data_IF_995287985181
#
_entry.id   IF_995287985181
#
_cell.length_a   1.000
_cell.length_b   1.000
_cell.length_c   1.000
_cell.angle_alpha   90.00
_cell.angle_beta   90.00
_cell.angle_gamma   90.00
#
_symmetry.space_group_name_H-M   'P 1'
#
loop_
_entity.id
_entity.type
_entity.pdbx_description
1 polymer ?
#
# COMPACT_ATOMS: atom_id res chain seq x y z
N UNK A 1 -2.01 59.38 -0.77
CA UNK A 1 -2.84 57.85 -0.99
C UNK A 1 -2.02 56.90 0.07
N UNK A 2 -2.10 56.42 1.03
CA UNK A 2 -1.39 55.39 1.95
C UNK A 2 -2.18 54.39 1.51
N UNK A 3 -1.41 53.99 0.15
CA UNK A 3 -2.00 52.18 0.14
C UNK A 3 -0.73 51.56 1.32
N UNK A 4 -1.69 51.33 2.18
CA UNK A 4 -0.88 49.85 3.35
C UNK A 4 -1.20 48.71 2.42
N UNK A 5 -0.75 48.18 1.44
CA UNK A 5 -0.54 46.72 1.07
C UNK A 5 0.00 45.86 2.10
N UNK A 6 -0.93 45.68 2.81
CA UNK A 6 -0.30 44.70 4.20
C UNK A 6 -0.47 43.31 3.31
N UNK A 7 0.98 42.94 3.05
CA UNK A 7 1.71 41.83 2.21
C UNK A 7 1.27 40.40 3.00
N UNK A 8 0.75 41.17 4.35
CA UNK A 8 1.07 39.48 5.17
C UNK A 8 -0.70 39.02 5.13
N UNK A 9 -1.45 39.92 4.50
CA UNK A 9 -3.22 39.51 4.62
C UNK A 9 -3.71 38.97 3.50
N UNK A 10 -2.84 39.79 2.30
CA UNK A 10 -2.96 38.98 0.91
C UNK A 10 -2.15 37.60 0.79
N UNK A 11 -1.34 37.18 1.52
CA UNK A 11 -0.56 36.22 1.39
C UNK A 11 -1.10 35.03 2.35
N UNK A 12 -1.56 35.29 3.05
CA UNK A 12 -2.87 34.53 4.15
C UNK A 12 -3.62 33.86 3.42
N UNK A 13 -4.53 35.05 2.84
CA UNK A 13 -5.33 34.81 1.80
C UNK A 13 -5.67 34.03 0.67
N UNK A 14 -4.46 34.04 0.09
CA UNK A 14 -4.19 33.64 -1.26
C UNK A 14 -3.53 32.03 -0.62
N UNK A 15 -2.51 31.48 0.24
CA UNK A 15 -2.42 30.68 1.17
C UNK A 15 -3.83 29.47 1.59
N UNK A 16 -4.69 29.99 1.77
CA UNK A 16 -5.50 29.35 2.35
C UNK A 16 -6.98 29.18 0.99
N UNK A 17 -7.05 29.88 0.07
CA UNK A 17 -7.77 29.28 -1.24
C UNK A 17 -6.46 28.48 -2.02
N UNK A 18 -5.47 27.99 -2.02
CA UNK A 18 -4.37 27.12 -2.58
C UNK A 18 -4.30 25.89 -1.03
N UNK A 19 -4.73 26.01 -0.35
CA UNK A 19 -4.56 25.00 0.62
C UNK A 19 -6.18 23.88 0.26
N UNK A 20 -7.17 25.05 0.24
CA UNK A 20 -8.36 24.43 0.27
C UNK A 20 -8.57 23.39 -1.02
N UNK A 21 -8.12 23.93 -2.11
CA UNK A 21 -8.06 23.39 -3.21
C UNK A 21 -7.23 22.04 -2.99
N UNK A 22 -5.93 22.09 -3.03
CA UNK A 22 -5.06 20.94 -2.92
C UNK A 22 -5.52 20.36 -1.88
N UNK A 23 -6.67 20.47 -0.80
CA UNK A 23 -7.15 19.47 -0.25
C UNK A 23 -8.38 18.92 -0.89
N UNK A 24 -9.26 19.32 -1.87
CA UNK A 24 -10.36 18.95 -2.42
C UNK A 24 -9.57 17.54 -3.27
N UNK A 25 -8.88 18.30 -4.05
CA UNK A 25 -8.17 17.09 -5.23
C UNK A 25 -7.32 16.00 -4.37
N UNK A 26 -6.76 15.89 -3.43
CA UNK A 26 -6.50 14.87 -2.73
C UNK A 26 -7.53 13.99 -2.12
N UNK A 27 -8.25 14.82 -1.72
CA UNK A 27 -9.64 13.95 -1.08
C UNK A 27 -9.85 13.01 -2.10
N UNK A 28 -10.62 13.38 -3.31
CA UNK A 28 -10.80 12.59 -4.52
C UNK A 28 -10.19 10.92 -4.43
N UNK A 29 -9.05 11.21 -4.54
CA UNK A 29 -8.35 9.60 -4.58
C UNK A 29 -8.18 8.84 -3.16
N UNK A 30 -8.56 9.11 -1.94
CA UNK A 30 -8.52 8.42 -0.94
C UNK A 30 -9.44 7.15 -0.77
N UNK A 31 -8.99 6.40 -1.48
CA UNK A 31 -9.65 4.89 -1.32
C UNK A 31 -9.23 4.21 0.10
N UNK A 32 -8.13 4.05 0.73
CA UNK A 32 -7.53 2.80 1.20
C UNK A 32 -7.56 3.51 3.01
N UNK A 33 -7.16 4.97 2.90
CA UNK A 33 -6.96 5.61 3.82
C UNK A 33 -8.27 5.86 4.91
N UNK A 34 -9.50 6.10 3.81
CA UNK A 34 -10.99 6.25 3.95
C UNK A 34 -11.55 5.39 4.92
N UNK A 35 -11.33 3.68 5.08
CA UNK A 35 -11.90 2.80 6.15
C UNK A 35 -11.03 2.54 6.95
N UNK A 36 -9.80 3.21 7.23
CA UNK A 36 -9.04 2.82 8.99
C UNK A 36 -9.47 3.78 9.57
N UNK A 37 -9.00 2.48 10.70
CA UNK A 37 -9.04 3.23 12.63
C UNK A 37 -8.57 4.95 12.56
N UNK A 38 -8.83 5.47 12.72
CA UNK A 38 -7.98 7.00 13.20
C UNK A 38 -7.77 7.17 14.58
N UNK A 39 -6.07 7.23 15.12
CA UNK A 39 -5.81 7.57 16.13
C UNK A 39 -4.62 8.63 15.82
N UNK A 40 -5.11 9.76 16.20
CA UNK A 40 -4.30 11.06 16.15
C UNK A 40 -2.94 10.83 17.84
N UNK A 41 -2.01 11.03 17.11
CA UNK A 41 -0.86 11.31 18.32
C UNK A 41 -1.19 12.87 19.11
N UNK A 42 -1.48 13.08 20.21
CA UNK A 42 -1.49 14.16 20.51
C UNK A 42 -0.31 14.87 20.55
N UNK A 43 0.07 16.35 20.52
CA UNK A 43 1.13 16.98 20.27
C UNK A 43 2.00 17.04 21.66
N UNK A 44 3.26 16.96 21.04
CA UNK A 44 4.43 16.75 22.02
C UNK A 44 4.72 15.30 22.89
N UNK A 45 3.97 14.52 22.15
CA UNK A 45 4.19 12.41 22.84
C UNK A 45 5.05 12.04 21.92
N UNK A 46 5.90 12.33 21.00
CA UNK A 46 6.58 11.66 20.73
C UNK A 46 6.30 11.72 19.18
N UNK A 47 7.22 10.40 18.30
CA UNK A 47 6.28 9.90 16.95
C UNK A 47 6.12 8.53 16.98
N UNK A 48 6.76 7.71 18.45
CA UNK A 48 6.01 6.37 18.50
C UNK A 48 4.58 5.91 18.82
N UNK A 49 3.96 5.42 18.19
CA UNK A 49 2.90 4.46 18.79
C UNK A 49 2.38 3.04 18.92
N UNK A 50 1.81 2.76 20.29
CA UNK A 50 1.80 1.41 20.72
C UNK A 50 0.24 1.34 20.79
N UNK A 51 -0.08 0.32 19.87
CA UNK A 51 -1.54 -0.28 20.25
C UNK A 51 -1.61 -1.39 21.13
N UNK A 52 -2.77 -1.26 21.89
CA UNK A 52 -2.20 -2.83 22.89
C UNK A 52 -4.10 -3.20 22.77
N UNK A 53 -3.86 -4.80 22.82
CA UNK A 53 -4.67 -5.54 22.87
C UNK A 53 -5.14 -6.89 23.88
N UNK A 54 -6.13 -6.92 24.52
CA UNK A 54 -6.25 -7.94 25.28
C UNK A 54 -6.53 -9.28 24.36
N UNK A 55 -5.89 -9.96 24.55
CA UNK A 55 -5.99 -11.34 24.13
C UNK A 55 -7.98 -12.16 24.89
N UNK A 56 -8.21 -12.67 23.88
CA UNK A 56 -9.21 -13.23 24.50
C UNK A 56 -9.07 -14.48 25.20
N UNK A 57 -9.47 -14.42 26.58
CA UNK A 57 -8.87 -16.22 27.30
C UNK A 57 -9.78 -17.41 26.26
N UNK A 58 -8.46 -18.60 26.39
CA UNK A 58 -9.28 -19.83 25.90
C UNK A 58 -10.41 -20.11 26.32
N UNK A 59 -11.63 -20.34 25.51
CA UNK A 59 -13.13 -21.32 26.25
C UNK A 59 -12.81 -22.63 26.30
N UNK A 60 -12.28 -23.22 27.48
CA UNK A 60 -12.38 -24.41 28.00
C UNK A 60 -13.14 -25.03 28.97
N UNK A 61 -14.12 -25.98 28.80
CA UNK A 61 -15.31 -25.87 29.50
C UNK A 61 -14.94 -26.96 30.63
N UNK A 62 -13.28 -27.95 30.43
CA UNK A 62 -13.51 -28.73 31.91
C UNK A 62 -12.29 -27.25 32.65
N UNK A 63 -11.72 -26.30 31.96
CA UNK A 63 -10.95 -25.39 32.84
C UNK A 63 -12.05 -24.47 33.70
N UNK A 64 -13.05 -24.20 33.14
CA UNK A 64 -14.50 -23.36 33.76
C UNK A 64 -15.36 -24.22 34.53
N UNK A 65 -15.32 -25.15 34.80
CA UNK A 65 -16.05 -26.08 35.41
C UNK A 65 -15.96 -25.55 36.69
N UNK A 66 -16.65 -25.52 37.66
CA UNK A 66 -16.72 -25.13 39.25
C UNK A 66 -16.95 -26.59 40.01
N UNK A 67 -16.38 -27.06 40.91
CA UNK A 67 -16.63 -27.79 41.96
C UNK A 67 -16.75 -27.68 43.51
N UNK A 68 -18.38 -27.49 43.51
CA UNK A 68 -18.49 -27.22 44.82
C UNK A 68 -17.57 -27.26 45.94
N UNK A 69 -17.19 -25.89 46.49
CA UNK A 69 -16.30 -25.45 47.86
C UNK A 69 -14.89 -25.39 47.69
N UNK A 70 -14.62 -25.54 46.26
CA UNK A 70 -13.08 -25.31 45.80
C UNK A 70 -13.03 -24.39 44.81
N UNK A 71 -11.93 -23.10 45.50
CA UNK A 71 -11.70 -22.00 45.01
C UNK A 71 -11.47 -22.61 43.52
N UNK A 72 -11.66 -21.74 42.12
CA UNK A 72 -11.05 -22.50 41.04
C UNK A 72 -9.59 -21.24 40.75
N UNK A 73 -8.59 -21.76 40.32
CA UNK A 73 -8.05 -20.97 39.48
C UNK A 73 -7.82 -19.97 39.07
N UNK A 74 -7.11 -18.48 39.07
CA UNK A 74 -6.84 -17.39 38.11
C UNK A 74 -6.46 -17.55 37.04
N UNK A 75 -7.26 -17.45 35.90
CA UNK A 75 -6.53 -16.98 34.52
C UNK A 75 -5.63 -15.68 34.43
N UNK A 76 -4.68 -15.88 34.03
CA UNK A 76 -3.49 -14.66 33.60
C UNK A 76 -3.98 -14.05 32.14
N UNK A 77 -4.02 -12.48 32.48
CA UNK A 77 -4.13 -11.55 31.07
C UNK A 77 -3.32 -11.85 30.46
N UNK A 78 -3.23 -11.47 29.29
CA UNK A 78 -2.04 -11.79 28.18
C UNK A 78 -2.24 -10.47 27.03
N UNK A 79 -1.20 -9.77 26.83
CA UNK A 79 -1.58 -8.84 25.88
C UNK A 79 -0.71 -8.35 24.50
N UNK A 80 -1.20 -8.39 23.48
CA UNK A 80 -0.34 -7.98 21.94
C UNK A 80 -0.15 -5.98 22.15
N UNK A 81 0.72 -6.19 21.51
CA UNK A 81 1.09 -4.70 21.22
C UNK A 81 1.54 -4.86 19.61
N UNK A 82 1.18 -3.49 19.18
CA UNK A 82 1.42 -3.59 17.59
C UNK A 82 1.81 -2.36 17.59
N UNK A 83 3.11 -1.82 16.89
CA UNK A 83 3.70 -0.44 17.10
C UNK A 83 3.92 0.01 16.04
N UNK A 84 4.22 1.53 15.68
CA UNK A 84 4.25 2.57 14.52
C UNK A 84 5.02 3.26 14.76
N UNK A 85 5.75 3.75 13.64
CA UNK A 85 6.39 5.12 13.79
C UNK A 85 5.82 5.94 12.90
N UNK A 86 5.66 7.22 12.82
CA UNK A 86 4.94 8.10 11.84
C UNK A 86 6.06 8.64 11.52
N UNK A 87 6.33 9.17 9.82
CA UNK A 87 7.20 9.60 8.86
C UNK A 87 6.72 10.98 8.67
N UNK A 88 7.51 11.48 8.13
CA UNK A 88 7.05 12.99 7.21
C UNK A 88 7.45 12.33 5.75
N UNK A 89 6.27 12.75 4.92
CA UNK A 89 6.41 13.56 3.34
C UNK A 89 6.28 15.07 3.27
N UNK A 90 6.84 14.86 2.29
CA UNK A 90 7.32 16.19 1.40
C UNK A 90 7.82 16.50 -0.20
N UNK A 91 7.13 17.40 -0.85
CA UNK A 91 7.33 17.77 -2.02
C UNK A 91 7.67 19.05 -2.23
N UNK A 92 8.21 19.68 -2.94
CA UNK A 92 8.57 21.16 -3.52
C UNK A 92 8.70 21.38 -4.85
N UNK A 93 8.28 22.62 -5.65
CA UNK A 93 8.92 23.28 -6.68
C UNK A 93 9.24 24.51 -6.68
N UNK A 94 9.85 25.17 -7.59
CA UNK A 94 10.64 25.99 -7.59
C UNK A 94 10.47 26.82 -8.92
N UNK A 95 9.98 28.43 -8.83
CA UNK A 95 9.65 28.85 -9.77
C UNK A 95 9.84 30.00 -9.80
N UNK A 96 10.91 30.25 -11.16
CA UNK A 96 11.43 31.61 -11.54
C UNK A 96 10.71 32.72 -11.44
N UNK A 97 11.00 33.81 -11.21
CA UNK A 97 10.51 35.43 -11.12
C UNK A 97 9.78 35.46 -13.22
N UNK A 98 10.86 35.43 -14.05
CA UNK A 98 10.68 35.30 -15.25
C UNK A 98 9.41 34.48 -16.17
N UNK A 99 9.55 33.33 -15.55
CA UNK A 99 8.54 32.16 -15.81
C UNK A 99 7.34 32.79 -15.23
N UNK A 100 6.95 33.43 -13.39
CA UNK A 100 5.81 33.33 -13.49
C UNK A 100 5.01 34.53 -14.36
N UNK A 101 6.34 35.77 -14.54
CA UNK A 101 5.91 36.90 -15.37
C UNK A 101 5.85 36.75 -16.81
N UNK A 102 6.46 35.89 -17.32
CA UNK A 102 6.01 35.87 -18.70
C UNK A 102 4.85 34.41 -19.17
N UNK A 103 4.97 33.81 -18.10
CA UNK A 103 3.93 32.43 -18.58
C UNK A 103 2.59 32.76 -18.73
N UNK A 104 1.85 32.21 -19.38
CA UNK A 104 0.50 32.28 -19.71
C UNK A 104 -0.56 31.80 -18.84
N UNK A 105 0.22 30.72 -18.13
CA UNK A 105 -0.71 29.57 -17.19
C UNK A 105 -0.56 29.97 -15.83
N UNK A 106 -0.92 29.81 -14.80
CA UNK A 106 -1.02 29.89 -13.19
C UNK A 106 0.37 29.22 -12.39
N UNK A 107 1.13 28.87 -12.77
CA UNK A 107 2.33 27.91 -12.74
C UNK A 107 2.08 27.58 -11.24
N UNK A 108 2.64 28.56 -10.19
CA UNK A 108 1.94 28.37 -8.64
C UNK A 108 0.95 27.43 -8.43
N UNK A 109 -0.55 28.14 -9.04
CA UNK A 109 -1.98 27.33 -8.79
C UNK A 109 -1.77 25.74 -9.06
N UNK A 110 -1.46 25.69 -10.78
CA UNK A 110 -1.32 24.37 -10.85
C UNK A 110 -0.10 23.61 -10.51
N UNK A 111 0.87 23.82 -9.99
CA UNK A 111 2.10 23.31 -9.06
C UNK A 111 1.62 22.88 -7.66
N UNK A 112 1.08 23.59 -7.12
CA UNK A 112 0.07 23.61 -5.77
C UNK A 112 -0.92 22.45 -6.14
N UNK A 113 -2.09 22.22 -7.15
CA UNK A 113 -2.65 20.58 -7.92
C UNK A 113 -1.83 20.23 -7.52
N UNK A 114 -1.17 19.55 -8.58
CA UNK A 114 -0.16 18.44 -9.07
C UNK A 114 0.59 18.63 -7.57
N UNK A 115 0.95 19.33 -6.85
CA UNK A 115 2.06 18.91 -5.97
C UNK A 115 0.77 17.61 -4.59
N UNK A 116 -0.36 18.44 -4.30
CA UNK A 116 -1.54 17.65 -3.62
C UNK A 116 -1.93 16.40 -4.28
N UNK A 117 -2.04 16.53 -5.48
CA UNK A 117 -2.18 14.82 -6.12
C UNK A 117 -0.96 13.84 -5.58
N UNK A 118 0.22 14.25 -6.04
CA UNK A 118 0.95 13.63 -5.30
C UNK A 118 1.25 13.04 -4.21
N UNK A 119 1.31 14.11 -3.44
CA UNK A 119 1.48 13.55 -1.78
C UNK A 119 0.00 12.68 -1.34
N UNK A 120 -1.40 12.76 -1.88
CA UNK A 120 -2.23 12.12 -1.61
C UNK A 120 -2.09 11.01 -2.66
N UNK A 121 -1.65 10.61 -3.31
CA UNK A 121 -1.49 9.20 -3.96
C UNK A 121 0.25 8.59 -3.00
N UNK A 122 0.93 9.49 -2.42
CA UNK A 122 1.71 8.68 -2.26
C UNK A 122 1.72 8.27 -0.57
N UNK A 123 0.65 9.28 0.40
CA UNK A 123 -0.17 8.77 1.27
C UNK A 123 -1.27 7.43 1.29
N UNK A 124 -2.07 7.07 0.19
CA UNK A 124 -2.38 6.19 -0.35
C UNK A 124 -1.72 5.12 -0.62
N UNK A 125 -0.68 5.18 -1.06
CA UNK A 125 0.29 3.80 -1.03
C UNK A 125 1.14 3.42 -0.15
N UNK A 126 1.61 4.73 1.16
CA UNK A 126 1.84 3.97 2.49
C UNK A 126 0.81 3.43 3.21
N UNK A 127 -0.55 3.88 2.64
CA UNK A 127 -1.45 2.53 3.45
C UNK A 127 -1.67 1.76 2.88
N UNK A 128 -1.72 1.88 1.54
CA UNK A 128 -2.13 0.36 0.71
C UNK A 128 -1.34 -0.21 1.39
N UNK A 129 -0.06 -0.20 0.89
CA UNK A 129 1.39 -0.86 1.24
C UNK A 129 1.53 -1.42 2.38
N UNK A 130 1.62 -0.86 3.52
CA UNK A 130 1.17 -1.38 4.80
C UNK A 130 0.14 -2.45 5.14
N UNK A 131 -1.15 -2.16 4.29
CA UNK A 131 -2.20 -3.55 4.15
C UNK A 131 -1.51 -4.49 3.58
N UNK A 132 -0.97 -4.08 2.51
CA UNK A 132 0.03 -5.55 2.01
C UNK A 132 1.04 -6.45 2.55
N UNK A 133 1.16 -5.54 4.00
CA UNK A 133 2.32 -6.85 4.41
C UNK A 133 1.91 -7.43 5.53
N UNK A 134 0.06 -8.21 5.55
CA UNK A 134 -0.27 -8.84 6.25
C UNK A 134 0.14 -10.12 5.92
N UNK A 135 0.12 -11.30 6.75
CA UNK A 135 0.34 -12.51 6.62
C UNK A 135 -0.74 -13.88 6.26
N UNK A 136 -1.85 -12.69 6.07
CA UNK A 136 -3.04 -13.47 5.88
C UNK A 136 -3.74 -13.22 4.69
N UNK A 137 -2.51 -14.22 4.04
CA UNK A 137 -2.77 -14.46 2.51
C UNK A 137 -3.67 -15.51 2.02
N UNK A 138 -4.60 -15.42 0.60
CA UNK A 138 -4.94 -16.58 0.11
C UNK A 138 -4.43 -16.11 -1.70
N UNK A 139 -4.26 -17.28 -2.63
CA UNK A 139 -3.76 -17.26 -3.91
C UNK A 139 -4.97 -17.84 -4.44
N UNK A 140 -5.67 -17.07 -5.48
CA UNK A 140 -6.37 -17.36 -6.43
C UNK A 140 -5.89 -18.77 -7.33
N UNK A 141 -6.88 -20.33 -8.29
CA UNK A 141 -7.39 -21.44 -8.25
C UNK A 141 -6.51 -21.90 -7.11
N UNK A 142 -6.60 -22.10 -6.21
CA UNK A 142 -6.34 -23.17 -5.29
C UNK A 142 -4.61 -23.08 -5.19
N UNK A 143 -3.51 -21.62 -5.59
CA UNK A 143 -2.57 -21.85 -5.97
C UNK A 143 -1.58 -21.62 -4.14
N UNK A 144 -0.40 -22.21 -4.13
CA UNK A 144 0.33 -22.19 -2.41
C UNK A 144 1.24 -20.95 -2.37
N UNK A 145 1.52 -20.20 -3.33
CA UNK A 145 2.53 -18.82 -3.71
C UNK A 145 1.77 -18.24 -4.48
N UNK A 146 2.69 -17.25 -4.67
CA UNK A 146 1.97 -15.84 -5.52
C UNK A 146 3.44 -16.79 -6.92
N UNK A 147 4.00 -17.00 -6.71
CA UNK A 147 5.13 -17.61 -8.17
C UNK A 147 3.98 -18.78 -8.78
N UNK A 148 3.18 -19.13 -7.99
CA UNK A 148 2.82 -20.32 -8.85
C UNK A 148 1.37 -19.71 -9.65
N UNK A 149 1.08 -18.51 -9.92
CA UNK A 149 -0.01 -17.53 -10.40
C UNK A 149 -0.16 -17.73 -11.35
N UNK A 150 -0.94 -17.66 -12.62
CA UNK A 150 -1.02 -17.40 -13.72
C UNK A 150 -1.98 -16.01 -13.96
N UNK A 151 -1.83 -15.92 -15.20
CA UNK A 151 -3.17 -15.02 -16.02
C UNK A 151 -4.65 -15.30 -16.20
N UNK A 152 -4.58 -16.90 -15.91
CA UNK A 152 -5.65 -17.54 -16.00
C UNK A 152 -6.34 -17.86 -13.99
N UNK A 153 -5.57 -17.44 -13.32
CA UNK A 153 -5.61 -17.71 -12.08
C UNK A 153 -6.70 -16.20 -11.68
N UNK A 154 -7.59 -15.93 -12.37
CA UNK A 154 -8.90 -14.81 -11.93
C UNK A 154 -9.29 -14.89 -10.88
N UNK A 155 -9.48 -13.48 -10.30
CA UNK A 155 -10.81 -13.26 -9.20
C UNK A 155 -11.80 -13.41 -9.85
N UNK A 156 -12.40 -14.64 -8.88
CA UNK A 156 -14.06 -15.09 -9.07
C UNK A 156 -14.40 -14.69 -7.92
N UNK A 157 -15.82 -15.39 -7.70
CA UNK A 157 -17.10 -14.86 -6.74
C UNK A 157 -16.37 -15.94 -5.69
N UNK A 158 -16.25 -17.22 -5.99
CA UNK A 158 -16.16 -18.09 -5.26
C UNK A 158 -15.11 -17.55 -4.30
N UNK A 159 -13.61 -17.25 -4.98
CA UNK A 159 -12.51 -16.68 -4.29
C UNK A 159 -12.66 -16.08 -3.10
N UNK A 160 -13.70 -14.86 -3.25
CA UNK A 160 -14.50 -13.65 -2.15
C UNK A 160 -15.11 -14.19 -1.08
N UNK A 161 -16.37 -15.71 -1.62
CA UNK A 161 -16.86 -16.28 -0.46
C UNK A 161 -16.15 -16.96 0.46
N UNK A 162 -15.06 -17.57 -0.27
CA UNK A 162 -13.64 -18.13 0.48
C UNK A 162 -13.16 -17.06 1.38
N UNK A 163 -12.55 -15.96 1.06
CA UNK A 163 -12.08 -15.45 1.80
C UNK A 163 -13.03 -14.58 2.71
N UNK A 164 -14.53 -13.95 2.39
CA UNK A 164 -15.70 -13.84 3.70
C UNK A 164 -15.94 -15.31 4.68
N UNK A 165 -15.98 -16.20 3.99
CA UNK A 165 -15.52 -17.58 5.14
C UNK A 165 -14.68 -17.35 5.67
N UNK A 166 -13.68 -17.04 5.66
CA UNK A 166 -12.39 -17.33 6.42
C UNK A 166 -11.94 -15.74 7.40
N UNK A 167 -12.88 -14.37 7.02
CA UNK A 167 -13.04 -13.36 8.24
C UNK A 167 -14.02 -14.08 9.04
N UNK A 168 -14.97 -14.34 8.72
CA UNK A 168 -16.33 -15.31 9.74
C UNK A 168 -15.49 -15.76 10.85
N UNK A 169 -15.07 -16.53 10.34
CA UNK A 169 -14.49 -17.67 11.31
C UNK A 169 -13.21 -17.16 11.92
N UNK A 170 -12.38 -15.99 11.72
CA UNK A 170 -11.88 -15.29 12.29
C UNK A 170 -12.45 -14.23 13.14
N UNK A 171 -13.80 -14.52 13.03
CA UNK A 171 -15.10 -13.40 13.89
C UNK A 171 -14.33 -11.92 13.67
N UNK A 172 -13.98 -11.38 12.33
CA UNK A 172 -13.89 -10.37 12.14
C UNK A 172 -15.55 -9.20 11.96
N UNK A 173 -15.14 -7.93 12.79
CA UNK A 173 -16.02 -7.42 12.78
C UNK A 173 -16.38 -6.46 11.35
N UNK A 174 -17.91 -6.88 11.13
CA UNK A 174 -18.19 -6.28 9.58
C UNK A 174 -18.58 -4.70 9.94
N UNK A 175 -18.57 -3.92 8.99
CA UNK A 175 -18.91 -2.75 8.45
C UNK A 175 -20.50 -2.82 8.98
N UNK A 176 -21.00 -1.39 9.55
CA UNK A 176 -22.47 -1.47 9.29
C UNK A 176 -23.17 -1.93 10.44
N UNK A 177 -24.19 -1.63 10.84
CA UNK A 177 -24.80 -2.08 12.30
C UNK A 177 -25.02 -3.65 11.81
N UNK A 178 -25.43 -4.69 13.09
CA UNK A 178 -25.43 -5.68 13.00
C UNK A 178 -27.00 -5.99 12.46
N UNK A 179 -26.93 -6.73 10.99
CA UNK A 179 -28.15 -7.38 10.53
C UNK A 179 -27.94 -7.13 8.93
N UNK A 180 -28.83 -6.97 8.06
CA UNK A 180 -29.22 -6.91 6.53
C UNK A 180 -27.84 -5.84 5.96
N UNK A 181 -27.73 -4.76 6.78
CA UNK A 181 -26.44 -3.70 6.84
C UNK A 181 -24.88 -4.02 7.01
N UNK A 182 -24.83 -5.20 7.55
CA UNK A 182 -23.45 -5.80 8.14
C UNK A 182 -22.98 -6.21 6.32
N UNK A 183 -21.62 -5.33 6.10
CA UNK A 183 -20.74 -5.51 4.98
C UNK A 183 -18.92 -5.58 5.77
N UNK A 184 -18.33 -6.48 4.32
CA UNK A 184 -17.01 -6.17 4.56
C UNK A 184 -16.79 -5.50 3.37
N UNK A 185 -15.71 -4.61 3.86
CA UNK A 185 -15.62 -4.03 2.14
C UNK A 185 -13.81 -4.41 1.88
N UNK A 186 -14.57 -4.39 0.03
CA UNK A 186 -13.23 -5.45 -0.87
C UNK A 186 -12.78 -4.02 -1.80
N UNK A 187 -11.65 -3.57 -1.83
CA UNK A 187 -10.58 -2.72 -2.36
C UNK A 187 -10.02 -3.66 -4.05
N UNK A 188 -10.11 -3.50 -4.88
CA UNK A 188 -9.82 -3.66 -5.91
C UNK A 188 -9.28 -3.01 -7.04
N UNK A 189 -8.42 -3.88 -7.97
CA UNK A 189 -7.93 -2.95 -9.19
C UNK A 189 -9.48 -2.78 -10.32
N UNK A 190 -8.98 -1.94 -11.34
CA UNK A 190 -9.93 -1.97 -12.68
C UNK A 190 -9.57 -3.28 -13.20
N UNK A 191 -8.83 -3.90 -13.56
CA UNK A 191 -8.57 -4.57 -14.07
C UNK A 191 -9.47 -6.23 -13.83
N UNK A 192 -9.02 -6.67 -12.41
CA UNK A 192 -9.82 -7.63 -11.31
C UNK A 192 -11.22 -6.91 -11.61
N UNK A 193 -11.86 -5.83 -11.27
CA UNK A 193 -13.18 -5.83 -11.26
C UNK A 193 -13.98 -6.04 -13.02
N UNK A 194 -13.03 -5.76 -13.98
CA UNK A 194 -13.47 -6.61 -15.38
C UNK A 194 -13.67 -8.13 -15.48
N UNK A 195 -12.73 -8.47 -14.43
CA UNK A 195 -12.67 -9.87 -14.27
C UNK A 195 -14.00 -10.42 -13.58
N UNK A 196 -14.27 -10.19 -12.40
CA UNK A 196 -15.18 -10.36 -11.65
C UNK A 196 -16.63 -9.95 -12.44
N UNK A 197 -17.12 -8.88 -13.29
CA UNK A 197 -18.08 -8.51 -13.87
C UNK A 197 -18.49 -9.45 -15.10
N UNK A 198 -17.20 -10.24 -15.68
CA UNK A 198 -17.35 -11.05 -16.07
C UNK A 198 -17.93 -12.56 -15.66
N UNK A 199 -18.25 -12.59 -14.53
CA UNK A 199 -18.44 -13.70 -13.99
C UNK A 199 -19.44 -13.90 -13.51
N UNK A 200 -20.38 -15.07 -14.69
CA UNK A 200 -21.49 -15.40 -14.55
C UNK A 200 -22.48 -15.54 -13.27
N UNK A 201 -22.11 -15.27 -12.01
CA UNK A 201 -22.71 -15.57 -10.64
C UNK A 201 -22.75 -14.39 -10.13
N UNK A 202 -22.00 -13.42 -10.84
CA UNK A 202 -21.93 -11.79 -10.47
C UNK A 202 -23.15 -11.24 -11.46
N UNK A 203 -23.16 -11.89 -12.75
CA UNK A 203 -24.24 -10.89 -14.13
C UNK A 203 -25.75 -11.78 -13.33
N UNK A 204 -25.68 -12.57 -12.65
CA UNK A 204 -27.07 -12.75 -12.15
C UNK A 204 -27.82 -12.30 -11.08
N UNK A 205 -26.59 -11.86 -10.08
CA UNK A 205 -26.91 -10.87 -8.81
C UNK A 205 -27.12 -10.02 -9.42
N UNK A 206 -26.12 -9.17 -10.04
CA UNK A 206 -26.85 -7.52 -10.36
C UNK A 206 -27.83 -7.15 -11.29
N UNK A 207 -28.53 -8.18 -11.64
CA UNK A 207 -29.75 -8.46 -12.52
C UNK A 207 -31.03 -8.05 -11.56
N UNK A 208 -30.76 -8.28 -9.68
CA UNK A 208 -31.54 -8.21 -8.77
C UNK A 208 -31.03 -7.14 -7.86
N UNK A 209 -30.50 -6.37 -8.56
CA UNK A 209 -29.65 -5.64 -7.38
C UNK A 209 -30.01 -3.74 -7.72
N UNK A 210 -30.67 -3.10 -6.83
CA UNK A 210 -31.51 -1.73 -7.38
C UNK A 210 -30.16 -0.59 -8.13
N UNK A 211 -30.49 -0.16 -9.06
CA UNK A 211 -29.67 0.96 -9.47
C UNK A 211 -29.35 2.31 -8.95
N UNK A 212 -29.46 2.35 -7.38
CA UNK A 212 -28.60 3.30 -7.01
C UNK A 212 -27.43 3.30 -6.67
N UNK A 213 -26.74 2.06 -6.53
CA UNK A 213 -25.88 2.24 -6.01
C UNK A 213 -24.76 2.79 -7.14
N UNK A 214 -24.73 2.42 -8.44
CA UNK A 214 -23.75 3.02 -9.10
C UNK A 214 -23.91 4.70 -9.53
N UNK A 215 -23.97 5.62 -8.70
CA UNK A 215 -23.46 6.77 -8.56
C UNK A 215 -22.59 7.34 -7.65
N UNK A 216 -21.99 6.21 -6.23
CA UNK A 216 -21.14 6.35 -5.46
C UNK A 216 -20.08 6.17 -5.63
N UNK A 217 -19.56 4.91 -6.56
CA UNK A 217 -18.03 4.55 -6.76
C UNK A 217 -18.18 3.43 -6.45
N UNK A 218 -18.58 2.96 -5.43
CA UNK A 218 -19.65 1.13 -5.44
C UNK A 218 -19.68 1.03 -6.54
N UNK A 219 -18.76 -0.32 -7.08
CA UNK A 219 -19.36 -1.53 -8.03
C UNK A 219 -20.36 -1.90 -7.87
N UNK A 220 -20.63 -2.69 -6.58
CA UNK A 220 -22.22 -3.62 -6.42
C UNK A 220 -21.42 -3.95 -4.67
N UNK A 221 -23.02 -4.77 -3.66
CA UNK A 221 -22.42 -5.63 -3.25
C UNK A 221 -22.80 -7.33 -3.84
N UNK A 222 -21.46 -7.81 -2.86
CA UNK A 222 -21.77 -9.35 -3.05
C UNK A 222 -22.02 -9.99 -2.13
N UNK A 223 -22.34 -11.00 -1.64
CA UNK A 223 -22.61 -12.13 -0.14
C UNK A 223 -21.57 -11.07 0.84
N UNK A 224 -22.45 -9.75 1.11
CA UNK A 224 -21.97 -9.27 2.56
C UNK A 224 -20.85 -8.75 1.66
N UNK A 225 -20.16 -8.35 1.20
CA UNK A 225 -19.17 -7.36 0.60
C UNK A 225 -19.19 -6.42 0.22
N UNK A 226 -18.71 -5.14 0.03
CA UNK A 226 -19.12 -3.79 -0.60
C UNK A 226 -17.61 -3.71 -1.37
N UNK A 227 -18.01 -4.01 -2.73
CA UNK A 227 -16.51 -3.23 -3.36
C UNK A 227 -16.29 -2.11 -4.00
N UNK A 228 -15.00 -2.00 -3.81
CA UNK A 228 -14.32 0.01 -3.80
C UNK A 228 -13.21 -0.71 -5.06
N UNK A 229 -13.27 0.59 -5.88
CA UNK A 229 -12.26 0.46 -7.15
C UNK A 229 -11.43 0.97 -7.13
N UNK A 230 -10.42 0.98 -7.23
CA UNK A 230 -8.94 1.74 -6.80
C UNK A 230 -7.85 1.50 -7.92
N UNK A 231 -7.50 2.61 -8.61
CA UNK A 231 -6.63 2.82 -9.99
C UNK A 231 -4.95 1.96 -8.79
N UNK A 232 -5.28 2.61 -7.34
CA UNK A 232 -3.44 2.84 -6.85
C UNK A 232 -3.79 1.30 -6.07
N UNK A 233 -4.76 -0.03 -6.57
CA UNK A 233 -4.88 -1.05 -6.24
C UNK A 233 -3.14 -1.50 -6.54
N UNK A 234 -2.82 -2.27 -5.57
CA UNK A 234 -1.38 -3.34 -5.28
C UNK A 234 -1.02 -3.88 -6.46
N UNK A 235 -0.88 -3.99 -7.52
CA UNK A 235 0.42 -5.15 -8.77
C UNK A 235 1.55 -5.38 -7.82
N UNK A 236 1.84 -6.69 -8.13
CA UNK A 236 2.84 -7.10 -8.42
C UNK A 236 3.52 -7.24 -9.30
N UNK A 237 4.29 -6.55 -10.20
CA UNK A 237 5.22 -6.96 -11.21
C UNK A 237 6.27 -7.17 -10.86
N UNK A 238 6.59 -8.05 -11.93
CA UNK A 238 8.46 -8.63 -11.85
C UNK A 238 9.22 -7.53 -12.77
N UNK A 239 10.45 -7.05 -11.76
CA UNK A 239 11.42 -6.32 -12.26
C UNK A 239 12.43 -7.49 -12.61
N UNK A 240 13.00 -7.06 -14.07
CA UNK A 240 14.72 -7.51 -14.75
C UNK A 240 15.43 -6.55 -14.06
N UNK A 241 16.19 -7.73 -13.05
CA UNK A 241 17.12 -6.70 -12.51
C UNK A 241 18.44 -7.39 -13.44
N UNK A 242 19.09 -8.20 -13.97
CA UNK A 242 20.22 -8.65 -14.08
C UNK A 242 20.11 -9.63 -15.30
N UNK A 243 21.28 -9.88 -16.31
CA UNK A 243 21.26 -11.27 -16.44
C UNK A 243 22.90 -11.81 -15.99
N UNK A 244 22.37 -13.30 -15.80
CA UNK A 244 23.72 -13.89 -16.05
C UNK A 244 25.13 -14.10 -16.71
N UNK A 245 25.85 -13.60 -16.39
CA UNK A 245 27.38 -13.97 -16.93
C UNK A 245 28.05 -14.61 -17.93
N UNK A 246 27.75 -16.04 -17.17
CA UNK A 246 28.53 -16.46 -17.27
C UNK A 246 27.85 -18.09 -16.84
N UNK A 247 27.92 -19.45 -17.67
CA UNK A 247 27.41 -20.53 -17.30
C UNK A 247 27.69 -21.07 -15.78
N UNK A 248 27.04 -21.41 -14.82
CA UNK A 248 27.55 -21.92 -14.03
C UNK A 248 27.11 -23.52 -13.74
N UNK A 249 28.30 -24.49 -13.23
CA UNK A 249 27.18 -25.91 -12.75
C UNK A 249 27.71 -25.85 -11.14
N UNK A 250 26.81 -25.99 -10.56
CA UNK A 250 26.85 -27.20 -8.91
C UNK A 250 26.93 -25.82 -8.24
N UNK A 251 26.73 -24.56 -8.62
CA UNK A 251 27.24 -23.60 -7.91
C UNK A 251 26.81 -22.33 -6.94
N UNK A 252 27.34 -22.15 -5.88
CA UNK A 252 26.38 -20.95 -4.97
C UNK A 252 26.12 -19.41 -5.09
N UNK A 253 27.25 -19.44 -6.22
CA UNK A 253 27.57 -18.17 -6.51
C UNK A 253 27.53 -18.35 -8.15
N UNK A 254 27.01 -16.66 -8.82
CA UNK A 254 27.46 -16.22 -10.00
C UNK A 254 26.97 -14.76 -10.03
N UNK A 255 27.81 -14.49 -11.45
CA UNK A 255 28.26 -12.87 -11.59
C UNK A 255 27.24 -12.69 -12.70
N UNK A 256 26.57 -11.24 -12.13
CA UNK A 256 25.52 -10.32 -13.03
C UNK A 256 27.05 -9.90 -14.32
N UNK A 257 26.03 -10.20 -15.53
CA UNK A 257 26.37 -9.36 -16.50
C UNK A 257 26.58 -7.95 -17.10
N UNK A 258 25.74 -6.83 -16.21
CA UNK A 258 26.05 -6.02 -15.81
C UNK A 258 26.06 -5.37 -14.61
N UNK A 259 26.42 -3.96 -14.40
CA UNK A 259 26.52 -3.59 -13.14
C UNK A 259 25.14 -2.90 -12.62
N UNK A 260 24.69 -3.95 -11.67
CA UNK A 260 23.25 -3.53 -11.23
C UNK A 260 23.37 -1.86 -10.84
N UNK A 261 21.77 -1.41 -10.51
CA UNK A 261 21.93 -0.07 -10.07
C UNK A 261 21.84 0.31 -8.71
N UNK A 262 21.70 0.97 -8.11
CA UNK A 262 21.73 1.34 -6.60
C UNK A 262 21.07 0.19 -6.02
N UNK A 263 19.18 0.86 -6.91
CA UNK A 263 17.83 -0.26 -6.02
C UNK A 263 18.21 -1.67 -6.37
N UNK A 264 18.98 -1.73 -7.16
CA UNK A 264 19.20 -3.24 -8.21
C UNK A 264 20.05 -4.40 -6.74
N UNK A 265 21.09 -3.45 -6.53
CA UNK A 265 22.07 -3.39 -5.61
C UNK A 265 21.30 -4.03 -4.14
N UNK A 266 20.73 -2.95 -3.62
CA UNK A 266 20.05 -2.75 -2.50
C UNK A 266 18.77 -3.83 -2.09
N UNK A 267 18.35 -4.62 -3.27
CA UNK A 267 17.01 -5.78 -3.50
C UNK A 267 18.02 -7.08 -2.96
N UNK A 268 19.42 -7.20 -4.46
CA UNK A 268 20.12 -8.13 -3.86
C UNK A 268 20.73 -8.04 -3.00
N UNK A 269 21.18 -7.65 -2.57
CA UNK A 269 21.87 -7.29 -0.88
C UNK A 269 20.84 -8.17 0.50
N UNK A 270 19.79 -7.61 0.25
CA UNK A 270 18.81 -8.25 0.92
C UNK A 270 18.58 -9.75 1.68
N UNK A 271 19.76 -10.05 2.53
CA UNK A 271 19.65 -11.52 2.91
C UNK A 271 18.20 -12.28 2.85
N UNK A 272 18.35 -13.56 2.20
CA UNK A 272 16.82 -14.38 2.69
C UNK A 272 16.22 -13.68 1.11
N UNK A 273 15.87 -12.96 0.55
CA UNK A 273 15.13 -12.52 -0.64
C UNK A 273 15.07 -13.74 -1.02
N UNK A 274 14.10 -14.02 -1.94
CA UNK A 274 13.84 -14.51 -3.49
C UNK A 274 14.27 -14.23 -4.53
N UNK A 275 14.78 -14.80 -5.81
CA UNK A 275 14.90 -14.41 -7.03
C UNK A 275 14.64 -15.36 -7.81
N UNK A 276 13.99 -15.04 -9.07
CA UNK A 276 13.95 -16.08 -10.17
C UNK A 276 14.97 -15.70 -11.77
N UNK A 277 15.43 -16.79 -11.34
CA UNK A 277 16.09 -17.05 -12.78
C UNK A 277 15.91 -18.26 -13.91
N UNK A 278 15.53 -17.40 -15.17
CA UNK A 278 15.23 -18.72 -16.14
C UNK A 278 13.80 -19.04 -15.35
N UNK A 279 13.32 -20.41 -15.50
CA UNK A 279 12.21 -20.94 -14.97
C UNK A 279 12.46 -21.51 -13.39
N UNK A 280 13.80 -21.10 -12.76
CA UNK A 280 13.84 -21.68 -11.52
C UNK A 280 13.77 -20.59 -10.55
N UNK A 281 13.12 -20.88 -9.35
CA UNK A 281 13.36 -20.08 -7.92
C UNK A 281 14.21 -20.47 -7.50
N UNK A 282 15.14 -19.38 -7.17
CA UNK A 282 16.59 -18.97 -5.82
C UNK A 282 16.10 -18.15 -4.53
N UNK A 283 16.97 -18.37 -3.77
CA UNK A 283 16.72 -17.38 -2.42
C UNK A 283 18.31 -17.01 -2.02
N UNK A 284 18.08 -16.10 -1.99
CA UNK A 284 19.97 -15.29 -1.68
C UNK A 284 19.97 -15.70 -0.27
N UNK A 285 21.72 -15.71 -0.15
CA UNK A 285 22.38 -16.14 1.09
C UNK A 285 21.78 -14.67 2.35
N UNK A 286 21.74 -15.68 3.36
CA UNK A 286 21.36 -15.05 4.55
C UNK A 286 22.13 -13.37 4.88
N UNK A 287 22.91 -13.53 4.43
CA UNK A 287 24.56 -12.44 4.84
C UNK A 287 25.79 -12.87 3.34
N UNK A 288 26.01 -11.08 2.83
CA UNK A 288 26.95 -11.54 1.60
C UNK A 288 26.20 -12.12 0.56
N UNK A 289 24.72 -11.62 0.23
CA UNK A 289 24.22 -12.14 -0.53
C UNK A 289 24.73 -11.19 -1.92
N UNK A 290 25.02 -10.13 -1.77
CA UNK A 290 25.98 -9.70 -3.07
C UNK A 290 27.11 -8.77 -2.93
N UNK A 291 27.99 -9.27 -3.64
CA UNK A 291 29.22 -7.88 -3.58
C UNK A 291 29.55 -7.17 -4.84
N UNK A 292 29.10 -6.00 -4.83
CA UNK A 292 29.43 -4.76 -5.61
C UNK A 292 30.65 -4.98 -6.54
N UNK A 293 31.35 -4.71 -5.63
CA UNK A 293 33.32 -5.09 -6.19
C UNK A 293 33.34 -6.35 -7.31
N UNK A 294 32.43 -6.82 -7.14
CA UNK A 294 32.55 -8.39 -8.42
C UNK A 294 31.44 -8.85 -9.18
N UNK A 295 30.31 -7.84 -8.76
CA UNK A 295 29.00 -7.75 -9.06
C UNK A 295 28.43 -9.24 -8.79
N UNK A 296 29.05 -9.89 -7.98
CA UNK A 296 28.98 -11.50 -7.81
C UNK A 296 27.64 -11.54 -6.87
N UNK A 297 26.67 -12.49 -7.22
CA UNK A 297 25.73 -12.53 -6.05
C UNK A 297 25.64 -14.36 -5.77
N UNK A 298 25.54 -14.09 -4.07
CA UNK A 298 25.54 -15.60 -3.95
C UNK A 298 24.29 -16.36 -3.17
N UNK A 299 23.62 -17.79 -3.32
CA UNK A 299 22.49 -18.35 -3.27
C UNK A 299 22.59 -18.51 -2.05
N UNK A 300 21.78 -19.55 -1.66
CA UNK A 300 21.82 -20.21 0.15
C UNK A 300 21.99 -21.75 -0.60
N UNK A 301 21.69 -21.98 -1.54
CA UNK A 301 22.22 -23.46 -2.35
C UNK A 301 22.38 -23.40 -3.78
N UNK A 302 23.16 -24.40 -4.19
CA UNK A 302 24.24 -24.56 -5.02
C UNK A 302 23.02 -24.58 -6.45
N UNK A 303 23.39 -23.83 -7.60
CA UNK A 303 22.64 -23.69 -8.75
C UNK A 303 23.41 -24.08 -9.72
N UNK A 304 22.40 -24.56 -11.05
CA UNK A 304 23.10 -24.72 -12.32
C UNK A 304 22.55 -23.67 -13.34
N UNK A 305 23.23 -22.55 -13.73
CA UNK A 305 22.61 -21.62 -14.43
C UNK A 305 23.21 -21.51 -15.79
N UNK A 306 22.68 -20.81 -16.78
CA UNK A 306 23.07 -20.83 -18.07
C UNK A 306 23.80 -19.22 -18.29
N UNK A 307 24.19 -18.86 -19.20
CA UNK A 307 24.81 -17.70 -19.67
C UNK A 307 23.58 -17.00 -20.17
N UNK A 308 23.50 -16.17 -19.92
CA UNK A 308 22.40 -14.87 -20.23
C UNK A 308 20.72 -15.46 -19.65
N UNK A 309 21.20 -15.64 -18.65
CA UNK A 309 19.75 -16.15 -18.07
C UNK A 309 19.64 -15.43 -17.38
N UNK A 310 17.80 -13.94 -17.14
CA UNK A 310 17.51 -13.27 -17.25
C UNK A 310 17.38 -13.45 -15.16
N UNK A 311 17.95 -12.50 -14.44
CA UNK A 311 17.52 -12.28 -13.01
C UNK A 311 16.40 -11.47 -12.63
N UNK A 312 15.12 -12.05 -12.45
CA UNK A 312 14.05 -11.07 -11.70
C UNK A 312 14.08 -11.27 -10.20
N UNK A 313 13.43 -10.35 -10.04
CA UNK A 313 12.70 -10.39 -8.35
C UNK A 313 11.36 -10.80 -8.48
N UNK A 314 11.54 -11.38 -6.93
CA UNK A 314 10.23 -12.14 -6.30
C UNK A 314 8.66 -11.40 -6.90
N UNK A 315 8.20 -10.35 -7.40
CA UNK A 315 7.49 -9.85 -7.00
C UNK A 315 6.26 -10.05 -7.91
N UNK A 316 6.53 -11.50 -8.79
CA UNK A 316 5.59 -11.49 -10.24
C UNK A 316 4.93 -13.29 -9.65
N UNK A 317 4.04 -13.53 -10.36
CA UNK A 317 3.62 -14.89 -11.04
C UNK A 317 4.45 -15.89 -11.34
N UNK A 318 3.70 -16.75 -12.04
CA UNK A 318 4.71 -17.51 -13.01
C UNK A 318 5.51 -17.42 -14.08
N UNK A 319 6.17 -17.65 -14.85
CA UNK A 319 6.76 -16.71 -16.11
C UNK A 319 6.30 -17.79 -17.30
N UNK A 320 6.13 -16.86 -18.18
CA UNK A 320 5.48 -17.39 -19.27
C UNK A 320 6.56 -17.77 -20.20
N UNK A 321 6.90 -19.14 -20.67
CA UNK A 321 7.76 -19.44 -20.81
C UNK A 321 8.20 -19.11 -22.49
N UNK A 322 7.18 -18.64 -23.24
CA UNK A 322 6.82 -17.95 -24.49
C UNK A 322 7.14 -16.45 -24.49
N UNK A 323 6.78 -15.29 -23.27
CA UNK A 323 7.62 -14.26 -23.03
C UNK A 323 8.52 -14.04 -22.32
N UNK A 324 8.76 -15.03 -21.76
CA UNK A 324 10.19 -14.63 -20.81
C UNK A 324 9.63 -13.79 -19.87
N UNK A 325 8.64 -13.42 -19.42
CA UNK A 325 7.94 -12.51 -18.52
C UNK A 325 7.35 -13.28 -17.12
N UNK A 326 7.32 -12.49 -16.43
CA UNK A 326 6.34 -12.75 -15.25
C UNK A 326 5.03 -12.36 -15.10
N UNK A 327 3.90 -13.15 -14.96
CA UNK A 327 2.51 -12.75 -14.73
C UNK A 327 2.41 -11.37 -13.64
N UNK A 328 1.54 -10.30 -13.93
CA UNK A 328 1.29 -9.48 -13.54
C UNK A 328 0.42 -10.27 -12.28
N UNK A 329 0.44 -9.90 -10.64
CA UNK A 329 -0.08 -10.71 -9.80
C UNK A 329 -1.05 -9.21 -9.09
N UNK A 330 -2.44 -9.18 -9.08
CA UNK A 330 -3.16 -7.93 -8.48
C UNK A 330 -3.56 -8.32 -6.89
N UNK A 331 -3.49 -7.75 -6.57
CA UNK A 331 -3.81 -7.67 -4.94
C UNK A 331 -5.21 -6.90 -5.14
N UNK A 332 -6.15 -7.62 -4.01
CA UNK A 332 -7.36 -7.65 -3.80
C UNK A 332 -7.41 -7.79 -2.23
N UNK A 333 -7.87 -6.46 -1.55
CA UNK A 333 -8.33 -6.30 -0.02
C UNK A 333 -9.74 -6.92 0.31
N UNK A 334 -9.73 -7.44 1.03
CA UNK A 334 -10.67 -7.40 2.09
C UNK A 334 -10.51 -7.68 3.53
N UNK A 335 -11.51 -6.87 3.69
CA UNK A 335 -11.35 -6.60 5.34
C UNK A 335 -12.22 -6.12 6.50
N UNK A 336 -12.40 -6.04 7.40
CA UNK A 336 -13.56 -6.02 8.31
C UNK A 336 -13.53 -4.45 9.21
N UNK A 337 -13.84 -3.87 9.57
CA UNK A 337 -14.06 -3.12 10.79
C UNK A 337 -13.04 -3.39 11.42
N UNK A 338 -12.01 -1.86 12.30
CA UNK A 338 -10.55 -2.28 12.70
C UNK A 338 -9.61 -2.76 12.33
N UNK A 339 -9.29 -3.51 11.17
CA UNK A 339 -8.55 -4.27 10.76
C UNK A 339 -7.49 -3.39 10.64
N UNK A 340 -7.09 -2.32 10.03
CA UNK A 340 -5.67 -1.38 10.36
C UNK A 340 -6.02 -0.09 10.54
N UNK A 341 -4.99 0.56 10.71
CA UNK A 341 -5.17 2.33 11.82
C UNK A 341 -4.54 2.91 10.77
N UNK A 342 -5.01 4.35 10.75
CA UNK A 342 -3.97 5.37 10.15
C UNK A 342 -3.92 6.41 11.18
N UNK A 343 -2.38 6.44 11.33
CA UNK A 343 -2.09 7.44 12.44
C UNK A 343 -1.51 8.73 12.07
N UNK A 344 -1.71 10.17 12.44
CA UNK A 344 -1.40 11.50 12.62
C UNK A 344 -1.13 11.88 13.49
N UNK A 345 -0.69 13.44 13.41
CA UNK A 345 -0.33 14.38 14.80
C UNK A 345 -1.86 15.34 15.07
N UNK A 346 -2.67 14.83 16.12
CA UNK A 346 -3.81 15.62 16.77
C UNK A 346 -3.62 17.32 16.23
N UNK A 347 -4.51 18.27 15.47
CA UNK A 347 -4.37 19.40 15.01
C UNK A 347 -3.35 19.95 13.97
N UNK A 348 -2.60 18.88 13.65
CA UNK A 348 -2.05 18.95 12.18
C UNK A 348 -2.99 18.75 10.92
N UNK A 349 -2.83 19.55 10.37
CA UNK A 349 -3.45 19.01 8.78
C UNK A 349 -2.01 18.11 8.48
N UNK A 350 -2.76 16.86 8.15
CA UNK A 350 -3.18 15.85 7.35
C UNK A 350 -1.58 16.09 5.87
N UNK A 351 -2.22 17.09 5.22
CA UNK A 351 -1.71 17.71 4.09
C UNK A 351 -1.60 19.13 4.45
N UNK A 352 -0.30 20.15 4.57
CA UNK A 352 -0.12 21.51 4.84
C UNK A 352 0.61 21.70 3.42
N UNK A 353 -0.10 23.37 2.93
CA UNK A 353 0.74 23.76 2.02
C UNK A 353 1.66 24.92 1.96
N UNK A 354 2.66 25.21 1.61
CA UNK A 354 3.65 26.42 1.95
C UNK A 354 3.88 27.13 0.87
N UNK A 355 3.35 28.14 1.08
CA UNK A 355 3.62 28.90 -0.63
C UNK A 355 4.95 30.05 -0.28
N UNK A 356 6.01 30.21 -0.20
CA UNK A 356 6.66 30.97 -0.12
C UNK A 356 7.19 32.04 -1.79
N UNK A 357 6.59 33.14 -1.50
CA UNK A 357 6.54 34.03 -2.62
C UNK A 357 7.76 34.85 -3.00
N UNK A 358 8.27 35.25 -4.16
CA UNK A 358 9.37 35.60 -4.56
C UNK A 358 9.68 37.05 -3.30
N UNK A 359 10.82 36.90 -2.82
CA UNK A 359 11.27 37.81 -1.83
C UNK A 359 11.46 37.35 -0.40
N UNK A 360 10.74 36.07 -0.20
CA UNK A 360 10.65 35.13 0.90
C UNK A 360 11.71 34.91 1.39
N UNK A 361 13.33 34.50 0.52
CA UNK A 361 14.09 33.67 0.93
C UNK A 361 15.88 34.42 1.35
N UNK A 362 15.51 35.57 1.38
CA UNK A 362 16.21 36.64 2.10
C UNK A 362 17.78 36.80 1.20
N UNK A 363 19.09 36.53 2.25
CA UNK A 363 19.88 36.24 1.72
C UNK A 363 20.29 35.30 0.89
N UNK A 364 19.33 34.14 0.87
CA UNK A 364 20.02 33.01 0.09
C UNK A 364 19.25 32.97 -1.36
N UNK A 365 18.35 34.18 -1.43
CA UNK A 365 18.14 34.67 -3.10
C UNK A 365 18.06 36.20 -3.15
N UNK A 366 19.50 37.04 -3.05
CA UNK A 366 19.72 38.07 -2.90
C UNK A 366 18.71 38.94 -4.20
N UNK A 367 18.35 37.92 -5.37
CA UNK A 367 18.19 39.04 -6.53
C UNK A 367 16.53 38.59 -6.24
N UNK A 368 15.92 38.23 -5.34
CA UNK A 368 14.14 37.70 -5.62
C UNK A 368 14.04 37.10 -6.39
N UNK A 369 14.52 36.00 -7.07
CA UNK A 369 14.48 35.16 -8.38
C UNK A 369 13.52 34.14 -8.47
N UNK A 370 13.50 34.07 -7.02
CA UNK A 370 13.02 32.20 -6.77
C UNK A 370 11.55 32.32 -6.33
N UNK A 371 10.37 32.07 -6.40
CA UNK A 371 9.03 31.50 -5.55
C UNK A 371 9.31 29.99 -5.22
N UNK A 372 8.80 29.38 -4.06
CA UNK A 372 8.36 27.86 -3.73
C UNK A 372 7.05 27.68 -3.30
N UNK A 373 6.49 26.28 -3.98
CA UNK A 373 4.87 25.77 -3.96
C UNK A 373 5.79 24.58 -2.89
N UNK A 374 5.73 24.38 -1.93
CA UNK A 374 5.79 23.26 -1.25
C UNK A 374 4.74 22.81 -0.59
N UNK A 375 4.13 21.35 -0.98
CA UNK A 375 3.71 20.45 0.14
C UNK A 375 3.64 19.84 1.11
N UNK A 376 3.25 19.06 2.33
CA UNK A 376 3.94 18.25 3.27
C UNK A 376 2.98 17.87 3.89
N UNK A 377 3.17 16.58 4.40
CA UNK A 377 1.96 15.77 5.49
C UNK A 377 2.98 15.47 6.40
N UNK A 378 2.54 16.31 7.77
CA UNK A 378 3.51 16.53 8.81
C UNK A 378 4.16 15.14 9.26
N UNK A 379 3.15 14.22 9.62
CA UNK A 379 3.46 13.17 9.97
C UNK A 379 2.27 11.91 9.90
N UNK A 380 2.80 10.59 8.90
CA UNK A 380 1.44 9.78 8.88
C UNK A 380 2.63 8.30 8.80
N UNK A 381 1.75 7.22 9.32
CA UNK A 381 1.77 6.45 9.28
C UNK A 381 0.56 5.24 9.07
N UNK A 382 0.50 4.07 8.51
CA UNK A 382 -0.62 3.38 8.71
C UNK A 382 -0.04 1.68 9.20
N UNK A 383 -0.65 0.70 9.75
CA UNK A 383 -0.61 -0.16 10.26
C UNK A 383 -1.62 -1.65 10.35
N UNK A 384 -1.32 -2.58 10.48
CA UNK A 384 -2.34 -3.50 10.61
C UNK A 384 -2.56 -3.73 12.25
N UNK A 385 -3.51 -3.23 12.79
CA UNK A 385 -4.34 -3.54 13.69
C UNK A 385 -4.36 -5.53 14.30
N UNK A 386 -5.06 -6.21 13.13
CA UNK A 386 -5.19 -7.82 12.92
C UNK A 386 -5.07 -8.02 12.32
N UNK A 387 -4.63 -8.83 11.98
CA UNK A 387 -4.10 -9.58 10.63
C UNK A 387 -4.77 -10.49 10.10
N UNK A 388 -5.45 -10.77 11.09
CA UNK A 388 -6.87 -11.92 10.90
C UNK A 388 -8.17 -11.44 10.03
N UNK A 389 -8.31 -9.96 10.32
CA UNK A 389 -9.40 -9.39 9.97
C UNK A 389 -8.93 -8.66 8.40
N UNK A 390 -8.18 -8.76 8.24
CA UNK A 390 -7.50 -8.40 6.49
C UNK A 390 -6.84 -9.34 6.31
N UNK A 391 -7.50 -9.60 4.76
CA UNK A 391 -7.15 -10.87 4.22
C UNK A 391 -6.63 -10.35 2.52
N UNK A 392 -5.52 -10.78 2.09
CA UNK A 392 -5.07 -10.47 1.03
C UNK A 392 -5.44 -11.36 0.10
N UNK A 393 -6.16 -10.87 -1.07
CA UNK A 393 -6.43 -12.09 -2.60
C UNK A 393 -5.41 -11.99 -3.57
N UNK A 394 -4.14 -12.45 -3.66
CA UNK A 394 -3.46 -12.70 -4.91
C UNK A 394 -4.13 -13.24 -5.88
N UNK A 395 -4.22 -12.68 -7.47
CA UNK A 395 -5.04 -13.27 -8.43
C UNK A 395 -3.85 -12.58 -9.91
N UNK A 396 -3.87 -13.43 -11.06
CA UNK A 396 -4.34 -13.09 -12.08
C UNK A 396 -5.23 -12.35 -12.87
N UNK A 397 -4.96 -11.30 -13.59
CA UNK A 397 -6.04 -10.87 -14.51
C UNK A 397 -6.00 -11.62 -16.03
N UNK A 398 -7.25 -10.94 -16.84
CA UNK A 398 -7.21 -11.14 -18.17
C UNK A 398 -6.34 -10.07 -18.60
N UNK A 399 -5.79 -10.33 -19.80
CA UNK A 399 -4.60 -9.07 -20.46
C UNK A 399 -5.79 -7.99 -21.33
#
# INVERSE_FOLDING_TARGET
MNTTLNTSTTTALNKSFYDRQLLESAKTRFVHTKFGQKRPIPRNNGKHVEFRRWNLFNPDVELNKLTEGVTPQGQSLSQSTVEADVTQYGAYVEVSDLLDMTGYDRVIADSAELLGEQLGTVVEWVTRDAMCMGNNVQYAGGKVNRLALTASDKLTVEEIRKAVRTLKRAKARPFGDEGRKAHFICICSPEATYDLQNDTLWQDVSKYSNAENIYSGEIGRLFGVVFVESTEAKIFTQSVLNKVSASVTNSASFVLKNTPTDAEAAYLSTGGSKIKIGSGEYTLASSGSFDAATNTVTLSAAATLNADDIVYSEDAGAIDDATKKGCDVHATLIFGKDAYGTIDIEGSQTLHTIIKPHGSAGTDDPLDQRATVGAKVAAYAAVILNDLWLLRIEHGVSA
#
